data_IF_130836668751
#
_entry.id   IF_130836668751
#
_cell.length_a   1.000
_cell.length_b   1.000
_cell.length_c   1.000
_cell.angle_alpha   90.00
_cell.angle_beta   90.00
_cell.angle_gamma   90.00
#
_symmetry.space_group_name_H-M   'P 1'
#
loop_
_entity.id
_entity.type
_entity.pdbx_description
1 polymer ?
#
# COMPACT_ATOMS: atom_id res chain seq x y z
N UNK A 1 11.71 24.45 -10.60
CA UNK A 1 12.45 23.77 -9.71
C UNK A 1 13.40 24.06 -8.87
N UNK A 2 14.24 25.27 -9.52
CA UNK A 2 15.08 26.25 -8.32
C UNK A 2 14.81 26.96 -7.54
N UNK A 3 13.06 27.32 -7.82
CA UNK A 3 12.28 27.83 -7.18
C UNK A 3 11.79 26.90 -6.09
N UNK A 4 11.22 25.76 -6.02
CA UNK A 4 11.26 25.04 -5.21
C UNK A 4 11.51 24.51 -4.08
N UNK A 5 13.06 24.01 -5.20
CA UNK A 5 14.22 24.07 -3.49
C UNK A 5 14.78 24.93 -2.93
N UNK A 6 14.33 25.99 -3.29
CA UNK A 6 14.73 27.35 -2.83
C UNK A 6 13.85 27.83 -1.43
N UNK A 7 12.36 26.89 -1.47
CA UNK A 7 10.93 27.73 -0.80
C UNK A 7 11.37 26.86 0.09
N UNK A 8 11.76 25.02 0.00
CA UNK A 8 11.87 24.46 0.56
C UNK A 8 13.14 24.26 1.93
N UNK A 9 14.19 24.83 0.82
CA UNK A 9 15.27 25.27 2.13
C UNK A 9 15.14 26.40 3.22
N UNK A 10 14.31 27.04 2.72
CA UNK A 10 13.73 28.03 4.00
C UNK A 10 12.52 27.68 4.29
N UNK A 11 11.97 26.70 3.82
CA UNK A 11 10.88 26.00 4.63
C UNK A 11 11.78 24.95 5.63
N UNK A 12 13.16 24.35 5.81
CA UNK A 12 13.43 23.93 6.84
C UNK A 12 14.55 24.76 7.88
N UNK A 13 14.74 25.79 6.98
CA UNK A 13 15.22 26.78 7.89
C UNK A 13 14.25 27.41 8.74
N UNK A 14 13.29 27.30 8.81
CA UNK A 14 11.64 27.80 9.41
C UNK A 14 11.46 26.25 10.39
N UNK A 15 11.82 25.05 10.43
CA UNK A 15 11.14 23.69 10.94
C UNK A 15 12.68 23.70 12.02
N UNK A 16 13.94 24.42 11.77
CA UNK A 16 15.28 24.10 12.47
C UNK A 16 14.73 25.21 13.45
N UNK A 17 14.08 26.34 13.07
CA UNK A 17 13.47 27.75 14.09
C UNK A 17 12.61 27.32 15.05
N UNK A 18 11.62 26.23 15.03
CA UNK A 18 10.54 25.67 15.77
C UNK A 18 10.83 24.89 16.92
N UNK A 19 12.73 24.72 17.45
CA UNK A 19 12.96 24.17 18.49
C UNK A 19 12.91 25.62 19.43
N UNK A 20 12.95 25.61 20.56
CA UNK A 20 12.41 26.97 21.23
C UNK A 20 13.22 27.75 21.84
N UNK A 21 13.06 29.14 21.18
CA UNK A 21 13.41 30.52 21.30
C UNK A 21 14.12 31.30 20.41
N UNK A 22 13.31 32.13 19.80
CA UNK A 22 14.38 33.13 19.15
C UNK A 22 13.37 33.90 18.23
N UNK A 23 14.09 35.18 18.22
CA UNK A 23 13.03 36.44 17.43
C UNK A 23 12.82 36.68 16.02
N UNK A 24 12.18 36.73 15.26
CA UNK A 24 11.92 36.97 13.57
C UNK A 24 12.34 38.16 13.39
N UNK A 25 13.01 38.74 12.42
CA UNK A 25 13.10 39.63 11.09
C UNK A 25 13.28 38.89 9.74
N UNK A 26 12.47 40.08 8.99
CA UNK A 26 12.09 39.59 7.28
C UNK A 26 13.30 39.12 6.61
N UNK A 27 13.01 39.01 5.38
CA UNK A 27 13.08 39.40 4.26
C UNK A 27 12.23 39.09 2.96
N UNK A 28 12.45 39.72 1.99
CA UNK A 28 11.55 39.98 0.94
C UNK A 28 12.82 40.20 -0.47
N UNK A 29 12.02 39.23 -1.81
CA UNK A 29 12.21 40.19 -2.86
C UNK A 29 12.72 39.26 -3.94
N UNK A 30 12.88 39.49 -5.50
CA UNK A 30 11.46 39.13 -6.44
C UNK A 30 11.92 38.14 -7.41
N UNK A 31 10.42 37.73 -8.42
CA UNK A 31 10.71 37.66 -9.85
C UNK A 31 10.84 36.37 -10.16
N UNK A 32 10.10 35.88 -11.13
CA UNK A 32 9.87 35.64 -12.95
C UNK A 32 8.84 34.77 -13.39
N UNK A 33 8.81 34.86 -14.49
CA UNK A 33 7.36 34.67 -15.07
C UNK A 33 6.97 33.31 -15.01
N UNK A 34 5.10 33.22 -15.35
CA UNK A 34 4.24 32.42 -15.12
C UNK A 34 4.34 31.28 -16.28
N UNK A 35 3.75 29.73 -15.68
CA UNK A 35 3.11 28.87 -17.09
C UNK A 35 4.39 27.89 -16.81
N UNK A 36 4.22 26.56 -16.30
CA UNK A 36 4.50 25.30 -16.23
C UNK A 36 4.49 23.75 -15.31
N UNK A 37 4.77 24.56 -14.14
CA UNK A 37 4.81 23.67 -13.24
C UNK A 37 3.81 23.70 -11.91
N UNK A 38 3.30 22.64 -12.12
CA UNK A 38 2.93 22.15 -10.93
C UNK A 38 2.19 20.34 -10.59
N UNK A 39 3.13 19.77 -11.72
CA UNK A 39 3.98 18.92 -11.38
C UNK A 39 5.12 18.61 -11.52
N UNK A 40 5.70 18.31 -10.01
CA UNK A 40 7.73 18.41 -10.44
C UNK A 40 7.70 17.12 -11.57
N UNK A 41 8.89 17.33 -12.07
CA UNK A 41 9.30 16.35 -12.90
C UNK A 41 9.72 15.26 -12.36
N UNK A 42 9.37 13.76 -13.29
CA UNK A 42 9.79 12.54 -12.70
C UNK A 42 11.43 12.18 -12.42
N UNK A 43 11.81 12.37 -10.82
CA UNK A 43 12.96 12.40 -10.45
C UNK A 43 13.47 13.66 -9.47
N UNK A 44 12.48 14.12 -9.35
CA UNK A 44 12.77 15.13 -7.67
C UNK A 44 11.85 14.54 -6.42
N UNK A 45 11.61 12.86 -6.43
CA UNK A 45 11.15 12.33 -5.17
C UNK A 45 11.91 12.68 -3.69
N UNK A 46 13.05 13.16 -4.27
CA UNK A 46 13.86 13.29 -2.99
C UNK A 46 14.71 15.06 -2.68
N UNK A 47 14.33 15.34 -1.83
CA UNK A 47 14.98 16.95 -1.45
C UNK A 47 15.79 16.97 -0.29
N UNK A 48 16.78 16.74 -0.22
CA UNK A 48 17.92 16.82 1.11
C UNK A 48 17.63 18.72 1.15
N UNK A 49 17.34 19.22 2.48
CA UNK A 49 16.69 20.15 2.61
C UNK A 49 17.78 20.54 3.57
N UNK A 50 18.46 19.81 4.25
CA UNK A 50 20.02 20.08 4.90
C UNK A 50 20.47 18.40 5.18
N UNK A 51 21.61 18.73 5.57
CA UNK A 51 22.76 17.38 5.87
C UNK A 51 21.83 16.44 6.98
N UNK A 52 21.07 17.45 7.55
CA UNK A 52 20.20 16.83 8.88
C UNK A 52 19.06 16.62 8.80
N UNK A 53 18.24 17.04 7.44
CA UNK A 53 16.64 16.77 7.09
C UNK A 53 17.02 16.31 5.70
N UNK A 54 16.32 15.02 5.66
CA UNK A 54 15.66 15.34 4.16
C UNK A 54 13.82 14.60 4.30
N UNK A 55 13.45 15.45 2.88
CA UNK A 55 12.25 15.36 2.67
C UNK A 55 12.17 14.71 1.50
N UNK A 56 10.93 13.63 1.75
CA UNK A 56 11.03 12.93 0.21
C UNK A 56 9.28 13.32 0.19
N UNK A 57 8.66 13.73 -1.29
CA UNK A 57 7.14 13.55 -1.66
C UNK A 57 6.85 12.39 -1.77
N UNK A 58 5.85 11.79 -1.27
CA UNK A 58 5.64 10.08 -1.24
C UNK A 58 4.01 10.26 -2.27
N UNK A 59 3.27 11.25 -2.17
CA UNK A 59 2.37 12.03 -3.05
C UNK A 59 2.14 13.31 -3.42
N UNK A 60 1.46 13.64 -4.33
CA UNK A 60 1.06 15.14 -4.81
C UNK A 60 -0.05 15.14 -5.44
N UNK A 61 -1.30 16.22 -5.03
CA UNK A 61 -2.55 16.19 -6.45
C UNK A 61 -2.53 18.06 -6.01
N UNK A 62 -2.43 19.01 -7.79
CA UNK A 62 -2.33 19.65 -7.50
C UNK A 62 -3.64 20.49 -8.60
N UNK A 63 -3.81 21.38 -7.86
CA UNK A 63 -5.17 22.11 -9.21
C UNK A 63 -4.01 23.30 -10.25
N UNK A 64 -4.23 23.05 -11.56
CA UNK A 64 -3.39 24.17 -12.43
C UNK A 64 -3.79 25.34 -12.05
N UNK A 65 -5.40 25.58 -12.20
CA UNK A 65 -5.94 26.99 -12.71
C UNK A 65 -5.96 27.49 -10.84
N UNK A 66 -6.29 26.97 -9.73
CA UNK A 66 -6.34 27.71 -8.68
C UNK A 66 -4.75 28.33 -7.94
N UNK A 67 -3.66 27.24 -8.33
CA UNK A 67 -2.57 26.78 -8.09
C UNK A 67 -2.32 25.96 -6.49
N UNK A 68 -3.48 25.26 -6.20
CA UNK A 68 -3.76 24.78 -4.65
C UNK A 68 -2.89 23.73 -5.06
N UNK A 69 -1.77 22.86 -3.92
CA UNK A 69 -1.48 21.60 -3.95
C UNK A 69 -2.14 20.83 -2.73
N UNK A 70 -1.48 19.64 -2.72
CA UNK A 70 -1.66 19.01 -1.66
C UNK A 70 -0.46 17.98 -2.00
N UNK A 71 0.14 17.58 -0.76
CA UNK A 71 1.36 16.43 -0.57
C UNK A 71 0.96 15.76 0.68
N UNK A 72 1.89 14.64 0.04
CA UNK A 72 2.42 13.61 1.88
C UNK A 72 3.29 13.86 1.49
N UNK A 73 4.55 13.92 2.47
CA UNK A 73 5.50 14.42 2.53
C UNK A 73 6.10 13.28 3.48
N UNK A 74 7.07 12.71 3.23
CA UNK A 74 8.00 11.59 4.47
C UNK A 74 9.16 12.95 4.61
N UNK A 75 9.28 13.02 5.91
CA UNK A 75 9.92 13.75 6.97
C UNK A 75 11.18 13.00 7.40
N UNK A 76 13.14 12.88 7.26
CA UNK A 76 13.62 12.16 8.05
C UNK A 76 14.35 13.42 8.62
N UNK A 77 14.73 13.30 9.66
CA UNK A 77 15.22 14.12 10.75
C UNK A 77 17.34 13.17 11.00
N UNK A 78 17.64 13.06 10.45
CA UNK A 78 19.18 12.56 10.89
C UNK A 78 19.75 13.26 12.58
N UNK A 79 20.44 12.70 13.32
CA UNK A 79 21.26 13.75 14.36
C UNK A 79 22.32 14.43 13.82
N UNK A 80 22.75 15.40 14.54
CA UNK A 80 23.45 16.09 14.08
C UNK A 80 24.98 15.22 14.29
N UNK A 81 26.03 15.02 13.02
CA UNK A 81 26.88 14.44 13.37
C UNK A 81 28.16 15.38 14.54
N UNK A 82 27.49 16.12 15.07
CA UNK A 82 28.93 16.84 15.79
C UNK A 82 28.15 16.99 17.37
N UNK A 83 29.14 16.27 18.14
CA UNK A 83 29.17 16.65 19.63
C UNK A 83 28.52 17.89 20.65
N UNK A 84 28.36 17.78 21.87
CA UNK A 84 27.60 16.80 22.38
C UNK A 84 26.32 17.92 23.15
N UNK A 85 25.49 17.08 23.45
CA UNK A 85 24.36 17.57 24.66
C UNK A 85 22.79 18.44 24.29
N UNK A 86 22.48 17.05 22.53
CA UNK A 86 21.24 16.89 22.71
C UNK A 86 20.73 15.84 22.58
N UNK A 87 19.65 15.24 23.36
CA UNK A 87 18.98 13.75 23.81
C UNK A 87 18.71 13.25 22.46
N UNK A 88 18.03 13.79 21.11
CA UNK A 88 17.97 12.63 20.12
C UNK A 88 19.13 12.04 19.52
N UNK A 89 19.41 10.70 20.05
CA UNK A 89 20.33 9.74 19.45
C UNK A 89 20.19 9.01 18.48
N UNK A 90 18.71 8.91 18.28
CA UNK A 90 18.06 8.15 17.00
C UNK A 90 17.60 9.35 15.75
N UNK A 91 17.67 8.28 14.64
CA UNK A 91 16.84 8.86 13.47
C UNK A 91 15.50 8.98 13.13
N UNK A 92 14.88 9.83 13.16
CA UNK A 92 13.54 10.53 13.50
C UNK A 92 13.08 10.54 11.98
N UNK A 93 11.60 9.36 11.97
CA UNK A 93 10.69 9.57 10.38
C UNK A 93 9.37 9.90 10.98
N UNK A 94 8.59 11.24 10.72
CA UNK A 94 7.43 10.84 10.67
C UNK A 94 6.78 11.55 8.99
N UNK A 95 5.44 11.41 8.51
CA UNK A 95 4.66 12.01 7.98
C UNK A 95 4.31 13.25 8.23
N UNK A 96 4.19 13.75 6.83
CA UNK A 96 3.52 15.35 6.87
C UNK A 96 2.66 15.56 5.98
N UNK A 97 1.09 15.92 5.97
CA UNK A 97 0.51 16.50 5.10
C UNK A 97 0.42 17.46 4.86
N UNK A 98 0.59 18.35 3.92
CA UNK A 98 0.85 19.61 3.66
C UNK A 98 -0.78 19.84 2.98
N UNK A 99 -1.00 20.83 2.65
CA UNK A 99 -2.03 21.78 1.40
C UNK A 99 -1.38 23.35 1.61
N UNK A 100 -1.32 23.72 0.56
CA UNK A 100 -0.63 24.98 -0.09
C UNK A 100 -0.96 25.87 -1.01
N UNK A 101 -0.90 26.77 -1.28
CA UNK A 101 -1.16 27.75 -2.50
C UNK A 101 0.41 27.46 -3.31
N UNK A 102 0.39 27.65 -4.07
CA UNK A 102 1.70 27.57 -5.41
C UNK A 102 1.58 29.01 -6.25
N UNK A 103 2.41 29.65 -6.33
CA UNK A 103 2.06 30.89 -7.24
C UNK A 103 3.35 31.65 -7.87
N UNK A 104 4.03 30.67 -9.22
CA UNK A 104 5.35 30.66 -9.23
C UNK A 104 6.54 30.59 -8.78
N UNK A 105 6.89 30.89 -7.52
CA UNK A 105 8.34 30.87 -7.04
C UNK A 105 7.78 30.78 -5.33
N UNK A 106 6.39 31.36 -5.25
CA UNK A 106 5.79 32.00 -3.62
C UNK A 106 5.01 30.17 -3.45
N UNK A 107 5.22 30.09 -1.97
CA UNK A 107 4.04 29.18 -1.45
C UNK A 107 3.71 29.91 -0.47
N UNK A 108 2.06 30.24 -0.36
CA UNK A 108 1.15 30.92 0.58
C UNK A 108 0.31 29.42 1.16
N UNK A 109 -0.74 30.37 2.18
CA UNK A 109 -1.70 29.59 2.67
C UNK A 109 -1.38 28.24 2.96
N UNK A 110 -0.49 27.90 3.80
CA UNK A 110 0.21 26.43 4.67
C UNK A 110 -0.99 25.71 5.68
N UNK A 111 -1.56 24.58 5.16
CA UNK A 111 -1.76 24.03 6.17
C UNK A 111 -1.21 22.70 6.20
N UNK A 112 -1.39 22.48 7.47
CA UNK A 112 -0.56 21.28 8.19
C UNK A 112 -0.95 20.35 9.09
N UNK A 113 -0.46 18.99 9.04
CA UNK A 113 -0.80 17.88 9.83
C UNK A 113 0.45 16.94 9.50
N UNK A 114 0.76 16.85 10.89
CA UNK A 114 2.02 16.14 11.07
C UNK A 114 1.57 14.54 12.09
N UNK A 115 2.01 13.06 11.22
CA UNK A 115 1.71 11.72 11.54
C UNK A 115 2.71 11.33 12.23
N UNK A 116 2.86 11.57 13.52
CA UNK A 116 3.58 11.57 14.48
C UNK A 116 3.24 10.29 15.31
N UNK A 117 2.29 9.52 15.08
CA UNK A 117 2.38 8.56 15.70
C UNK A 117 3.56 7.36 15.71
N UNK A 118 4.20 7.23 14.99
CA UNK A 118 5.70 6.83 15.08
C UNK A 118 6.53 7.37 16.11
N UNK A 119 6.83 8.38 16.02
CA UNK A 119 7.44 9.54 17.09
C UNK A 119 6.64 9.02 18.42
N UNK A 120 5.47 9.10 18.86
CA UNK A 120 4.89 8.54 19.88
C UNK A 120 4.91 7.76 20.09
N UNK A 121 5.05 6.37 19.26
CA UNK A 121 5.67 4.93 19.94
C UNK A 121 6.56 4.33 19.87
N UNK A 122 7.71 5.37 20.01
CA UNK A 122 9.33 5.32 19.51
C UNK A 122 9.45 4.45 18.55
N UNK A 123 8.76 4.57 17.46
CA UNK A 123 9.11 3.51 16.19
C UNK A 123 10.00 4.43 15.41
N UNK A 124 10.86 3.42 14.87
CA UNK A 124 12.28 4.46 13.92
C UNK A 124 11.77 5.12 12.51
N UNK A 125 10.19 4.34 11.84
CA UNK A 125 10.48 4.14 10.61
C UNK A 125 8.49 4.58 10.45
N UNK A 126 7.87 5.47 9.73
CA UNK A 126 6.64 6.23 9.67
C UNK A 126 5.95 5.35 8.69
N UNK A 127 4.94 4.60 8.62
CA UNK A 127 3.89 3.43 7.82
C UNK A 127 4.54 4.92 6.40
N UNK A 128 4.34 4.17 5.04
CA UNK A 128 4.25 4.46 3.71
C UNK A 128 2.89 4.38 3.25
N UNK A 129 2.47 5.49 2.32
CA UNK A 129 1.10 5.29 2.02
C UNK A 129 1.45 4.33 0.89
N UNK A 130 0.00 3.65 0.69
CA UNK A 130 0.00 2.68 -0.71
C UNK A 130 -0.06 3.29 -1.58
N UNK A 131 0.54 2.26 -2.74
CA UNK A 131 1.09 3.04 -4.06
C UNK A 131 -0.35 3.34 -5.22
N UNK A 132 -0.15 4.39 -5.34
CA UNK A 132 -1.67 4.89 -5.86
C UNK A 132 -1.36 4.50 -7.98
N UNK A 133 -2.32 3.64 -8.11
CA UNK A 133 -2.59 3.79 -9.95
C UNK A 133 -3.86 4.42 -10.05
N UNK A 134 -4.02 5.00 -10.79
CA UNK A 134 -5.01 5.92 -11.08
C UNK A 134 -5.76 4.98 -12.21
N UNK A 135 -7.42 5.10 -12.31
CA UNK A 135 -8.22 4.40 -13.47
C UNK A 135 -9.09 5.79 -14.04
N UNK A 136 -8.84 5.06 -14.98
CA UNK A 136 -9.65 5.83 -16.43
C UNK A 136 -11.30 5.67 -15.56
N UNK A 137 -11.77 7.09 -15.02
CA UNK A 137 -13.20 6.94 -14.34
C UNK A 137 -14.47 6.70 -16.15
N UNK A 138 -15.53 6.37 -15.53
CA UNK A 138 -16.74 5.72 -16.66
C UNK A 138 -16.70 7.38 -17.11
N UNK A 139 -17.46 7.23 -18.53
CA UNK A 139 -17.29 8.44 -18.93
C UNK A 139 -18.49 9.23 -18.58
N UNK A 140 -18.03 10.86 -18.17
CA UNK A 140 -19.42 11.29 -17.56
C UNK A 140 -19.41 11.42 -15.88
N UNK A 141 -18.42 10.61 -15.33
CA UNK A 141 -17.97 11.02 -14.38
C UNK A 141 -17.35 11.74 -13.75
N UNK A 142 -18.08 13.07 -13.03
CA UNK A 142 -17.33 13.79 -12.22
C UNK A 142 -17.06 13.35 -10.54
N UNK A 143 -15.32 13.31 -10.68
CA UNK A 143 -15.18 12.97 -9.08
C UNK A 143 -15.74 14.10 -8.22
N UNK A 144 -15.24 15.49 -8.69
CA UNK A 144 -15.67 16.83 -7.90
C UNK A 144 -17.19 16.48 -7.22
N UNK A 145 -18.04 16.07 -8.37
CA UNK A 145 -19.43 16.24 -7.68
C UNK A 145 -19.65 15.15 -7.07
N UNK A 146 -19.51 13.72 -7.27
CA UNK A 146 -19.11 12.50 -6.22
C UNK A 146 -18.96 13.00 -5.11
N UNK A 147 -17.89 13.08 -4.77
CA UNK A 147 -17.29 13.15 -3.72
C UNK A 147 -17.82 14.53 -3.06
N UNK A 148 -18.37 15.78 -3.27
CA UNK A 148 -19.07 16.71 -2.52
C UNK A 148 -20.86 16.15 -2.08
N UNK A 149 -20.83 15.13 -3.46
CA UNK A 149 -22.05 14.63 -3.06
C UNK A 149 -22.20 13.59 -1.81
N UNK A 150 -20.62 12.45 -1.68
CA UNK A 150 -20.62 11.79 -0.88
C UNK A 150 -20.70 12.69 0.47
N UNK A 151 -19.58 13.52 0.63
CA UNK A 151 -19.45 14.72 2.03
C UNK A 151 -20.69 15.37 2.71
N UNK A 152 -21.85 15.37 1.87
CA UNK A 152 -22.91 15.85 1.86
C UNK A 152 -24.26 15.31 2.54
N UNK A 153 -23.77 13.68 2.20
CA UNK A 153 -24.65 12.95 2.39
C UNK A 153 -24.19 12.66 4.28
N UNK A 154 -22.72 12.38 4.14
CA UNK A 154 -22.30 12.54 5.67
C UNK A 154 -22.66 13.79 6.54
N UNK A 155 -22.77 14.87 6.06
CA UNK A 155 -22.59 15.80 7.11
C UNK A 155 -24.14 16.16 7.87
N UNK A 156 -25.07 15.62 6.50
CA UNK A 156 -26.23 15.49 6.60
C UNK A 156 -26.73 14.98 7.00
N UNK A 157 -26.54 13.69 7.55
CA UNK A 157 -26.43 12.00 8.41
C UNK A 157 -27.84 11.48 7.45
N UNK A 158 -27.48 11.52 6.07
CA UNK A 158 -28.67 11.16 5.21
C UNK A 158 -27.83 9.73 4.30
N UNK A 159 -27.19 9.16 5.49
CA UNK A 159 -26.23 7.57 4.66
C UNK A 159 -27.19 6.77 4.70
N UNK A 160 -28.70 6.35 5.58
CA UNK A 160 -28.95 5.23 5.43
C UNK A 160 -29.76 5.40 3.97
N UNK A 161 -30.64 6.76 3.50
CA UNK A 161 -30.87 6.54 2.20
C UNK A 161 -29.80 6.74 1.10
N UNK A 162 -28.70 7.04 1.29
CA UNK A 162 -28.02 7.83 -0.32
C UNK A 162 -26.65 7.01 0.15
N UNK A 163 -26.31 6.25 1.16
CA UNK A 163 -24.66 5.73 1.04
C UNK A 163 -24.35 4.44 -0.07
N UNK A 164 -25.65 3.89 -0.46
CA UNK A 164 -25.49 3.24 -1.39
C UNK A 164 -24.90 3.61 -2.75
N UNK A 165 -25.10 5.13 -2.95
CA UNK A 165 -24.82 5.58 -4.46
C UNK A 165 -23.57 6.22 -4.77
N UNK A 166 -22.57 5.62 -3.29
CA UNK A 166 -21.52 5.92 -3.13
C UNK A 166 -20.25 5.03 -2.91
N UNK A 167 -20.60 3.85 -2.11
CA UNK A 167 -20.13 2.67 -1.68
C UNK A 167 -20.58 1.22 -2.35
N UNK A 168 -20.07 0.44 -2.44
CA UNK A 168 -20.18 -1.25 -2.69
C UNK A 168 -20.46 -1.68 -1.40
N UNK A 169 -21.32 -2.62 -1.81
CA UNK A 169 -21.89 -3.80 -0.64
C UNK A 169 -20.87 -4.18 0.84
N UNK A 170 -19.75 -4.20 0.09
CA UNK A 170 -18.31 -4.59 0.80
C UNK A 170 -17.66 -3.95 0.65
N UNK A 171 -16.98 -3.56 1.61
CA UNK A 171 -15.83 -2.15 2.17
C UNK A 171 -14.95 -2.53 2.75
N UNK A 172 -13.58 -2.15 2.31
CA UNK A 172 -12.26 -2.46 2.80
C UNK A 172 -12.05 -1.24 4.40
N UNK A 173 -12.38 -1.63 5.41
CA UNK A 173 -12.28 -0.48 6.28
C UNK A 173 -11.09 -0.56 7.42
N UNK A 174 -9.89 0.07 8.03
CA UNK A 174 -8.57 -0.11 8.51
C UNK A 174 -8.52 -1.88 8.17
N UNK A 175 -8.29 -2.25 6.71
CA UNK A 175 -7.99 -3.56 6.51
C UNK A 175 -8.91 -4.91 6.45
N UNK A 176 -9.86 -4.32 7.18
CA UNK A 176 -11.05 -5.75 7.02
C UNK A 176 -12.08 -5.07 6.15
N UNK A 177 -12.58 -6.32 5.76
CA UNK A 177 -13.58 -6.25 4.89
C UNK A 177 -15.00 -6.14 5.91
N UNK A 178 -16.03 -5.01 5.92
CA UNK A 178 -17.03 -4.76 6.55
C UNK A 178 -18.26 -4.64 5.28
N UNK A 179 -19.42 -5.17 5.45
CA UNK A 179 -20.99 -4.41 4.84
C UNK A 179 -20.98 -3.36 4.85
N UNK A 180 -21.49 -2.52 4.02
CA UNK A 180 -21.57 -0.94 4.02
C UNK A 180 -22.62 -0.59 5.02
N UNK A 181 -23.55 -1.64 5.74
CA UNK A 181 -24.49 -1.49 7.22
C UNK A 181 -23.24 -1.29 8.22
N UNK A 182 -22.65 -2.73 8.17
CA UNK A 182 -21.56 -2.08 9.36
C UNK A 182 -20.95 -0.60 9.44
N UNK A 183 -20.19 -0.60 8.14
CA UNK A 183 -19.65 1.17 8.23
C UNK A 183 -20.17 1.92 7.96
N UNK A 184 -21.65 1.97 8.01
CA UNK A 184 -22.58 3.33 8.13
C UNK A 184 -22.76 2.84 9.75
N UNK A 185 -22.77 2.22 9.81
CA UNK A 185 -22.93 2.29 11.66
C UNK A 185 -21.77 2.71 12.85
N UNK A 186 -20.95 1.99 12.35
CA UNK A 186 -19.76 2.62 12.42
C UNK A 186 -19.27 4.33 12.46
N UNK A 187 -20.07 4.60 11.44
CA UNK A 187 -20.12 6.13 11.25
C UNK A 187 -20.85 7.16 11.85
N UNK A 188 -21.96 6.31 12.32
CA UNK A 188 -23.69 6.63 12.84
C UNK A 188 -23.00 6.91 14.75
N UNK A 189 -22.31 5.80 15.16
CA UNK A 189 -22.26 5.35 16.74
C UNK A 189 -21.37 6.64 17.03
N UNK A 190 -20.54 7.32 15.87
CA UNK A 190 -19.50 8.76 16.49
C UNK A 190 -20.47 9.80 16.01
N UNK A 191 -21.74 9.65 15.89
CA UNK A 191 -22.95 10.50 15.88
C UNK A 191 -23.94 10.71 17.24
N UNK A 192 -24.01 9.53 18.26
CA UNK A 192 -24.56 9.42 19.28
C UNK A 192 -23.45 10.19 20.50
N UNK A 193 -22.23 10.25 20.54
CA UNK A 193 -21.53 10.95 21.29
C UNK A 193 -21.12 12.16 20.49
N UNK A 194 -21.13 12.38 19.11
CA UNK A 194 -20.92 13.73 18.72
C UNK A 194 -22.13 14.61 17.82
N UNK A 195 -23.15 14.55 19.20
CA UNK A 195 -24.48 15.16 18.64
C UNK A 195 -24.28 16.13 17.86
N UNK A 196 -23.70 17.08 18.13
CA UNK A 196 -23.41 18.48 17.49
C UNK A 196 -22.49 18.86 16.93
N UNK A 197 -21.64 17.36 16.20
CA UNK A 197 -20.62 17.45 15.24
C UNK A 197 -21.03 18.15 14.16
N UNK A 198 -20.23 19.20 13.52
CA UNK A 198 -19.90 19.95 12.25
C UNK A 198 -19.13 19.42 11.60
N UNK A 199 -19.09 18.96 10.49
CA UNK A 199 -17.88 18.25 9.17
C UNK A 199 -18.14 19.55 8.30
N UNK A 200 -17.17 20.02 8.07
CA UNK A 200 -17.02 21.58 7.09
C UNK A 200 -15.80 21.12 6.18
N UNK A 201 -16.34 20.77 4.65
CA UNK A 201 -15.15 20.60 3.73
C UNK A 201 -14.15 21.96 3.80
N UNK A 202 -13.47 22.17 4.27
CA UNK A 202 -12.98 23.32 4.22
C UNK A 202 -11.73 23.66 2.70
N UNK A 203 -11.28 22.44 2.45
CA UNK A 203 -10.59 22.47 1.40
C UNK A 203 -10.78 21.49 0.68
N UNK A 204 -10.82 21.74 -0.86
CA UNK A 204 -10.73 20.52 -1.96
C UNK A 204 -10.18 20.55 -3.23
N UNK A 205 -9.00 20.04 -3.53
CA UNK A 205 -8.28 20.21 -4.40
C UNK A 205 -8.74 19.00 -5.26
N UNK A 206 -8.73 19.03 -6.92
CA UNK A 206 -9.15 18.16 -7.36
C UNK A 206 -8.25 17.47 -8.96
N UNK A 207 -7.97 16.60 -8.84
CA UNK A 207 -7.09 16.14 -10.31
C UNK A 207 -7.89 14.98 -10.81
N UNK A 208 -9.13 16.17 -11.78
CA UNK A 208 -9.78 15.42 -12.55
C UNK A 208 -9.25 14.36 -13.47
N UNK A 209 -8.24 15.05 -14.10
CA UNK A 209 -7.55 14.03 -14.89
C UNK A 209 -7.08 12.79 -14.75
N UNK A 210 -6.26 12.30 -13.83
CA UNK A 210 -5.75 11.53 -12.77
C UNK A 210 -6.87 11.04 -11.94
N UNK A 211 -8.21 11.58 -11.51
CA UNK A 211 -9.01 10.79 -10.49
C UNK A 211 -8.51 10.37 -9.27
N UNK A 212 -8.01 11.79 -8.77
CA UNK A 212 -7.69 11.83 -7.61
C UNK A 212 -8.19 13.06 -7.00
N UNK A 213 -7.77 13.34 -5.57
CA UNK A 213 -8.33 14.30 -4.96
C UNK A 213 -7.53 14.75 -3.48
N UNK A 214 -7.63 15.55 -2.86
CA UNK A 214 -7.29 15.87 -1.86
C UNK A 214 -8.44 16.94 -0.66
N UNK A 215 -8.82 16.28 0.30
CA UNK A 215 -9.85 17.31 0.89
C UNK A 215 -9.53 17.74 2.48
N UNK A 216 -9.11 18.58 2.84
CA UNK A 216 -9.07 19.13 4.46
C UNK A 216 -10.98 19.53 4.63
N UNK A 217 -10.81 18.64 6.02
CA UNK A 217 -11.84 17.88 7.08
C UNK A 217 -11.71 19.13 7.64
N UNK A 218 -12.56 19.88 8.59
CA UNK A 218 -12.81 20.30 10.18
C UNK A 218 -14.06 19.82 10.50
N UNK A 219 -13.41 19.24 12.13
CA UNK A 219 -14.56 18.62 12.35
C UNK A 219 -14.60 19.48 13.64
N UNK A 220 -15.56 20.35 14.14
CA UNK A 220 -15.98 20.83 15.88
C UNK A 220 -17.44 20.67 16.23
N UNK A 221 -17.11 19.94 17.38
CA UNK A 221 -18.00 19.27 18.59
C UNK A 221 -17.76 19.49 19.92
N UNK A 222 -18.73 19.25 20.83
CA UNK A 222 -18.67 19.40 22.11
C UNK A 222 -18.77 17.94 22.56
N UNK A 223 -17.96 17.03 23.12
CA UNK A 223 -18.14 16.06 24.26
C UNK A 223 -19.26 15.39 25.08
N UNK A 224 -20.00 15.04 24.68
CA UNK A 224 -20.94 14.33 25.83
C UNK A 224 -21.13 13.28 26.35
N UNK A 225 -19.86 12.04 26.02
CA UNK A 225 -19.96 10.88 26.62
C UNK A 225 -18.77 10.64 26.43
N UNK A 226 -18.16 9.72 27.03
CA UNK A 226 -16.96 8.89 26.65
C UNK A 226 -16.96 8.13 25.32
N UNK A 227 -15.73 8.59 24.77
CA UNK A 227 -15.43 7.73 23.33
C UNK A 227 -13.89 7.57 23.60
N UNK A 228 -13.13 6.28 22.73
CA UNK A 228 -11.92 5.77 22.36
C UNK A 228 -10.96 6.04 23.76
N UNK A 229 -11.98 5.95 24.91
CA UNK A 229 -11.37 5.88 26.44
C UNK A 229 -10.95 7.87 26.67
N UNK A 230 -11.68 8.44 25.84
CA UNK A 230 -11.91 9.65 26.52
C UNK A 230 -12.92 10.15 27.39
N UNK A 231 -12.22 10.69 28.23
CA UNK A 231 -13.70 10.95 29.15
C UNK A 231 -14.16 12.53 28.64
N UNK A 232 -15.89 12.65 28.68
CA UNK A 232 -16.27 14.13 28.21
C UNK A 232 -15.58 15.58 28.86
N UNK A 233 -14.85 16.36 28.29
CA UNK A 233 -14.80 17.36 29.12
C UNK A 233 -15.88 18.67 28.63
N UNK A 234 -16.65 18.26 28.11
CA UNK A 234 -17.50 19.69 28.03
C UNK A 234 -17.23 20.87 27.43
N UNK A 235 -16.10 20.76 26.80
CA UNK A 235 -15.57 22.08 26.25
C UNK A 235 -15.53 21.47 24.68
N UNK A 236 -15.62 22.51 23.65
CA UNK A 236 -15.78 22.48 22.53
C UNK A 236 -14.55 22.06 21.97
N UNK A 237 -14.36 20.81 21.12
CA UNK A 237 -13.12 20.34 20.39
C UNK A 237 -13.13 20.62 18.84
N UNK A 238 -12.04 21.53 18.71
CA UNK A 238 -11.69 21.16 16.92
C UNK A 238 -11.11 20.53 16.75
N UNK A 239 -10.92 19.62 15.45
CA UNK A 239 -9.99 18.79 15.02
C UNK A 239 -9.85 19.19 13.45
N UNK A 240 -8.94 18.44 12.46
CA UNK A 240 -9.02 18.36 11.05
C UNK A 240 -8.48 17.30 11.01
N UNK A 241 -8.86 16.64 9.86
CA UNK A 241 -8.61 15.47 9.08
C UNK A 241 -7.84 16.38 7.48
N UNK A 242 -6.82 15.45 6.86
CA UNK A 242 -6.27 15.63 5.74
C UNK A 242 -6.56 14.18 5.30
N UNK A 243 -7.33 14.22 4.41
CA UNK A 243 -7.82 13.07 3.38
C UNK A 243 -7.25 13.15 1.62
N UNK A 244 -6.69 11.65 1.76
CA UNK A 244 -6.16 12.02 0.10
C UNK A 244 -7.10 10.47 -0.57
N UNK A 245 -7.90 10.76 -1.47
CA UNK A 245 -8.97 9.78 -2.48
C UNK A 245 -8.28 9.84 -3.76
N UNK A 246 -7.84 8.15 -4.16
CA UNK A 246 -7.49 7.91 -5.52
C UNK A 246 -8.55 7.18 -5.99
N UNK A 247 -9.03 7.22 -6.97
CA UNK A 247 -9.66 5.97 -7.69
C UNK A 247 -8.16 4.82 -7.64
N UNK A 248 -8.65 4.46 -7.06
CA UNK A 248 -7.63 2.74 -6.58
C UNK A 248 -8.19 1.63 -7.12
N UNK A 249 -7.02 1.43 -7.93
CA UNK A 249 -7.03 -0.49 -7.76
C UNK A 249 -6.89 -1.20 -6.68
N UNK A 250 -8.00 -2.03 -5.86
CA UNK A 250 -7.55 -2.49 -4.97
C UNK A 250 -6.26 -3.26 -5.20
N UNK A 251 -5.02 -2.01 -5.01
CA UNK A 251 -3.94 -2.91 -5.42
C UNK A 251 -3.31 -4.53 -5.45
N UNK A 252 -3.84 -5.76 -6.04
CA UNK A 252 -3.31 -6.99 -6.23
C UNK A 252 -2.08 -7.09 -6.83
N UNK A 253 -0.93 -5.88 -5.88
CA UNK A 253 -0.11 -5.49 -6.42
C UNK A 253 -0.03 -5.01 -8.25
N UNK A 254 -0.06 -3.86 -8.28
CA UNK A 254 0.81 -2.91 -9.55
C UNK A 254 1.44 -3.89 -10.43
N UNK A 255 0.79 -5.13 -10.97
CA UNK A 255 1.79 -6.06 -11.69
C UNK A 255 1.66 -5.25 -13.05
N UNK A 256 2.78 -4.38 -13.69
CA UNK A 256 3.58 -4.03 -14.51
C UNK A 256 3.96 -4.78 -15.29
N UNK A 257 4.36 -4.84 -16.77
CA UNK A 257 4.82 -5.40 -17.03
C UNK A 257 6.48 -5.15 -17.03
N UNK A 258 7.01 -5.44 -16.31
CA UNK A 258 8.23 -5.06 -15.31
C UNK A 258 9.65 -4.91 -16.56
N UNK A 259 10.91 -4.83 -16.47
CA UNK A 259 11.92 -5.20 -17.13
C UNK A 259 11.83 -7.09 -17.01
N UNK A 260 11.88 -7.05 -18.75
CA UNK A 260 11.95 -8.57 -19.15
C UNK A 260 13.02 -9.40 -19.22
N UNK A 261 13.61 -9.72 -17.85
CA UNK A 261 14.80 -9.86 -17.73
C UNK A 261 15.09 -11.71 -17.27
N UNK A 262 13.56 -11.75 -17.31
CA UNK A 262 12.76 -13.48 -17.11
C UNK A 262 12.92 -13.86 -18.73
N UNK A 263 12.50 -13.56 -19.77
CA UNK A 263 12.03 -13.89 -21.04
C UNK A 263 12.79 -15.39 -21.23
N UNK A 264 11.88 -16.27 -21.49
CA UNK A 264 12.83 -17.69 -21.86
C UNK A 264 12.66 -18.58 -21.00
N UNK A 265 13.03 -18.05 -19.74
CA UNK A 265 13.25 -18.79 -18.24
C UNK A 265 11.69 -19.76 -18.17
N UNK A 266 11.46 -21.01 -17.27
CA UNK A 266 10.64 -21.32 -16.56
C UNK A 266 11.03 -21.21 -15.06
N UNK A 267 9.63 -20.61 -14.74
CA UNK A 267 9.38 -21.33 -13.65
C UNK A 267 8.32 -22.27 -12.71
N UNK A 268 8.74 -22.88 -11.63
CA UNK A 268 7.46 -23.69 -11.11
C UNK A 268 7.04 -22.50 -10.00
N UNK A 269 5.89 -22.91 -9.55
CA UNK A 269 5.36 -22.36 -8.52
C UNK A 269 4.42 -22.92 -7.83
N UNK A 270 4.27 -23.58 -6.65
CA UNK A 270 3.55 -24.46 -5.98
C UNK A 270 2.89 -23.99 -4.90
N UNK A 271 1.34 -24.10 -5.51
CA UNK A 271 0.06 -23.30 -4.63
C UNK A 271 0.17 -22.02 -5.09
N UNK A 272 0.06 -21.96 -6.94
CA UNK A 272 0.16 -20.91 -7.34
C UNK A 272 -1.50 -20.14 -7.47
N UNK A 273 -2.14 -21.24 -6.90
CA UNK A 273 -4.12 -20.85 -7.26
C UNK A 273 -4.36 -19.85 -6.11
N UNK A 274 -3.35 -19.65 -5.36
CA UNK A 274 -3.87 -17.77 -4.06
C UNK A 274 -2.95 -17.68 -3.74
N UNK A 275 -2.58 -16.29 -2.88
CA UNK A 275 -1.99 -15.92 -1.91
C UNK A 275 -0.68 -15.50 -2.46
N UNK A 276 -0.13 -16.06 -1.65
CA UNK A 276 1.67 -15.38 -1.93
C UNK A 276 2.27 -16.11 -3.32
N UNK A 277 1.53 -17.21 -3.06
CA UNK A 277 2.32 -18.11 -4.77
C UNK A 277 1.92 -17.40 -5.61
N UNK A 278 0.24 -17.05 -5.72
CA UNK A 278 -0.42 -16.47 -6.76
C UNK A 278 0.78 -15.15 -7.25
N UNK A 279 1.10 -14.12 -6.10
CA UNK A 279 1.14 -12.92 -6.10
C UNK A 279 3.04 -13.16 -6.44
N UNK A 280 3.74 -14.04 -6.23
CA UNK A 280 4.86 -14.64 -6.80
C UNK A 280 5.00 -15.08 -8.74
N UNK A 281 3.76 -15.96 -9.03
CA UNK A 281 3.81 -16.43 -10.03
C UNK A 281 3.13 -15.20 -11.14
N UNK A 282 2.79 -14.17 -10.32
CA UNK A 282 2.07 -13.50 -11.37
C UNK A 282 3.33 -12.14 -12.04
N UNK A 283 4.37 -11.81 -10.47
CA UNK A 283 5.72 -10.88 -10.63
C UNK A 283 6.38 -11.63 -11.42
N UNK A 284 6.97 -13.36 -11.30
CA UNK A 284 7.63 -13.65 -12.56
C UNK A 284 7.19 -13.85 -13.86
N UNK A 285 5.85 -14.24 -14.04
CA UNK A 285 5.75 -13.91 -15.29
C UNK A 285 5.78 -12.75 -16.35
N UNK A 286 5.43 -10.92 -14.99
CA UNK A 286 5.57 -10.02 -16.09
C UNK A 286 6.87 -9.51 -15.85
N UNK A 287 7.70 -10.07 -15.78
CA UNK A 287 9.32 -9.87 -16.02
C UNK A 287 9.71 -11.00 -17.51
N UNK A 288 8.53 -11.71 -17.90
CA UNK A 288 8.36 -12.43 -18.73
C UNK A 288 8.52 -13.72 -18.73
N UNK A 289 8.96 -14.38 -17.63
CA UNK A 289 9.41 -15.93 -16.93
C UNK A 289 7.78 -16.91 -17.75
N UNK A 290 7.86 -17.93 -18.00
CA UNK A 290 6.70 -19.16 -18.28
C UNK A 290 6.47 -19.50 -16.82
N UNK A 291 5.45 -19.82 -16.52
CA UNK A 291 4.97 -19.90 -15.13
C UNK A 291 4.65 -21.22 -15.38
N UNK A 292 4.42 -22.66 -14.69
CA UNK A 292 4.10 -23.63 -14.54
C UNK A 292 3.35 -23.28 -12.96
N UNK A 293 2.06 -23.33 -12.77
CA UNK A 293 1.79 -22.95 -11.34
C UNK A 293 0.56 -24.27 -10.70
N UNK A 294 1.15 -24.39 -9.38
CA UNK A 294 0.38 -25.34 -8.84
C UNK A 294 -1.02 -25.28 -8.47
N UNK A 295 -1.62 -26.03 -8.01
CA UNK A 295 -2.56 -26.16 -7.12
C UNK A 295 -3.09 -27.01 -6.35
N UNK A 296 -3.88 -27.72 -5.48
CA UNK A 296 -4.08 -28.80 -4.83
C UNK A 296 -4.81 -29.74 -5.09
N UNK A 297 -6.25 -29.40 -5.44
CA UNK A 297 -7.66 -29.39 -6.16
C UNK A 297 -7.95 -29.32 -6.97
N UNK A 298 -8.45 -29.98 -8.39
CA UNK A 298 -9.15 -29.95 -9.84
C UNK A 298 -9.84 -28.38 -9.73
N UNK A 299 -10.83 -27.98 -9.08
CA UNK A 299 -11.36 -26.96 -8.44
C UNK A 299 -11.06 -25.50 -8.70
N UNK A 300 -9.97 -25.76 -8.14
CA UNK A 300 -8.71 -24.65 -8.36
C UNK A 300 -7.67 -24.51 -9.63
N UNK A 301 -7.86 -25.27 -10.16
CA UNK A 301 -7.34 -24.77 -11.96
C UNK A 301 -7.96 -23.33 -12.31
N UNK A 302 -8.95 -22.96 -12.15
CA UNK A 302 -9.88 -22.12 -12.96
C UNK A 302 -9.34 -20.90 -12.51
N UNK A 303 -8.68 -20.88 -10.62
CA UNK A 303 -7.86 -19.55 -10.71
C UNK A 303 -6.59 -19.31 -10.94
N UNK A 304 -5.80 -20.47 -11.65
CA UNK A 304 -4.16 -20.31 -12.86
C UNK A 304 -5.09 -19.88 -13.52
N UNK A 305 -6.38 -20.33 -14.69
CA UNK A 305 -6.52 -19.79 -16.23
C UNK A 305 -6.75 -18.24 -15.67
N UNK A 306 -7.40 -17.60 -14.68
CA UNK A 306 -7.44 -16.81 -13.84
C UNK A 306 -5.87 -15.44 -14.31
N UNK A 307 -5.38 -16.27 -13.50
CA UNK A 307 -3.81 -15.57 -13.81
C UNK A 307 -3.33 -15.35 -14.99
N UNK A 308 -3.82 -16.38 -15.77
CA UNK A 308 -2.76 -16.35 -17.39
C UNK A 308 -3.96 -15.43 -18.03
N UNK A 309 -5.48 -15.33 -18.23
CA UNK A 309 -6.32 -14.10 -18.30
C UNK A 309 -5.72 -12.68 -18.13
N UNK A 310 -5.36 -12.63 -17.02
CA UNK A 310 -4.38 -11.19 -16.35
C UNK A 310 -2.90 -11.41 -16.97
N UNK A 311 -2.15 -12.08 -17.33
CA UNK A 311 -1.27 -11.53 -17.51
C UNK A 311 -1.27 -11.32 -19.11
N UNK A 312 -2.19 -11.91 -19.63
CA UNK A 312 -2.59 -11.78 -21.14
C UNK A 312 -2.90 -10.47 -21.51
N UNK A 313 -3.59 -9.92 -20.35
CA UNK A 313 -4.53 -8.70 -20.29
C UNK A 313 -3.26 -7.57 -20.11
N UNK A 314 -2.30 -7.94 -19.25
CA UNK A 314 -1.19 -6.94 -18.96
C UNK A 314 -0.16 -6.99 -20.48
N UNK A 315 0.16 -7.88 -20.88
CA UNK A 315 1.01 -7.64 -21.97
C UNK A 315 0.06 -6.76 -23.49
N UNK A 316 -0.98 -7.72 -23.50
CA UNK A 316 -1.69 -6.69 -24.74
C UNK A 316 -1.55 -4.81 -24.30
N UNK A 317 -2.00 -4.90 -23.11
CA UNK A 317 -1.17 -3.47 -23.24
C UNK A 317 0.06 -2.73 -23.16
N UNK A 318 1.34 -3.76 -23.12
CA UNK A 318 2.75 -3.33 -23.06
C UNK A 318 3.28 -3.12 -24.66
N UNK A 319 3.99 -2.42 -24.71
CA UNK A 319 4.86 -2.69 -26.10
C UNK A 319 5.56 -3.79 -25.85
N UNK A 320 5.53 -4.79 -25.44
CA UNK A 320 6.31 -6.36 -25.48
C UNK A 320 5.34 -7.09 -25.89
N UNK A 321 6.33 -8.22 -26.77
CA UNK A 321 5.98 -8.88 -27.97
C UNK A 321 6.38 -10.25 -27.05
N UNK A 322 7.09 -10.50 -26.33
CA UNK A 322 6.82 -11.98 -25.31
C UNK A 322 6.26 -12.14 -24.75
N UNK A 323 5.18 -12.81 -24.98
CA UNK A 323 4.60 -12.94 -23.81
C UNK A 323 4.50 -14.49 -22.90
N UNK A 324 4.79 -14.33 -21.67
CA UNK A 324 5.00 -15.72 -20.99
C UNK A 324 3.95 -17.03 -21.29
N UNK A 325 4.61 -17.76 -20.93
CA UNK A 325 3.28 -18.95 -21.25
C UNK A 325 2.67 -19.22 -19.75
N UNK A 326 1.89 -19.77 -19.27
CA UNK A 326 0.74 -20.20 -18.22
C UNK A 326 -0.03 -21.19 -17.69
N UNK A 327 1.18 -22.65 -17.10
CA UNK A 327 0.38 -23.62 -16.98
C UNK A 327 -0.47 -23.66 -15.89
N UNK A 328 -1.35 -24.15 -15.46
CA UNK A 328 -1.73 -24.91 -13.99
C UNK A 328 -1.83 -26.50 -14.49
N UNK A 329 -0.95 -26.98 -13.14
CA UNK A 329 -0.96 -28.70 -13.04
C UNK A 329 -1.71 -28.26 -11.40
N UNK A 330 -2.62 -29.46 -11.48
CA UNK A 330 -2.80 -30.54 -10.22
C UNK A 330 -1.84 -31.13 -9.58
N UNK A 331 -1.61 -30.84 -8.62
CA UNK A 331 -0.21 -31.44 -7.67
C UNK A 331 -0.60 -31.49 -5.91
N UNK A 332 -1.46 -32.30 -5.70
CA UNK A 332 -2.35 -32.55 -4.16
C UNK A 332 -0.58 -33.05 -3.06
N UNK A 333 -0.29 -31.63 -2.76
CA UNK A 333 0.75 -31.86 -1.76
C UNK A 333 0.81 -33.17 -0.84
N UNK A 334 -0.38 -33.73 0.16
CA UNK A 334 -0.01 -34.70 0.97
C UNK A 334 0.10 -36.38 -0.02
N UNK A 335 0.29 -36.00 -1.50
CA UNK A 335 0.21 -37.55 -1.87
C UNK A 335 1.82 -37.44 -2.83
N UNK A 336 3.05 -37.06 -2.17
CA UNK A 336 4.17 -36.54 -2.60
C UNK A 336 4.82 -37.30 -4.28
N UNK A 337 4.43 -38.59 -4.06
CA UNK A 337 4.72 -39.35 -5.53
C UNK A 337 3.60 -38.46 -6.27
N UNK A 338 2.68 -38.73 -6.21
CA UNK A 338 1.35 -38.19 -7.39
C UNK A 338 1.63 -36.55 -7.82
N UNK A 339 2.39 -35.43 -6.72
CA UNK A 339 2.96 -34.42 -6.56
C UNK A 339 3.67 -33.72 -7.09
N UNK A 340 5.20 -35.34 -7.32
CA UNK A 340 6.17 -34.80 -7.73
C UNK A 340 5.76 -35.35 -9.13
N UNK A 341 5.25 -36.41 -9.62
CA UNK A 341 5.14 -36.82 -10.98
C UNK A 341 4.55 -36.33 -11.40
N UNK A 342 3.54 -34.89 -11.34
CA UNK A 342 2.56 -34.28 -11.67
C UNK A 342 3.16 -32.64 -12.28
N UNK A 343 4.24 -32.63 -11.74
CA UNK A 343 5.46 -31.26 -11.92
C UNK A 343 6.13 -31.64 -12.69
N UNK A 344 6.55 -33.08 -12.44
CA UNK A 344 7.72 -33.64 -13.41
C UNK A 344 7.67 -33.37 -14.89
N UNK A 345 6.06 -34.36 -15.42
CA UNK A 345 5.41 -33.97 -16.09
C UNK A 345 4.95 -32.69 -17.16
N UNK A 346 4.76 -31.75 -16.46
CA UNK A 346 4.37 -29.98 -16.67
C UNK A 346 5.50 -29.47 -17.55
N UNK A 347 6.91 -29.85 -16.69
CA UNK A 347 8.00 -29.17 -16.84
C UNK A 347 9.26 -30.15 -17.89
N UNK A 348 9.02 -31.07 -18.45
CA UNK A 348 9.08 -32.18 -19.57
C UNK A 348 8.79 -31.22 -21.05
N UNK A 349 7.73 -30.45 -20.75
CA UNK A 349 7.61 -30.05 -22.27
C UNK A 349 8.01 -29.04 -22.36
N UNK A 350 8.90 -28.22 -21.24
CA UNK A 350 9.78 -27.12 -21.59
C UNK A 350 11.20 -27.18 -21.74
N UNK A 351 11.31 -28.18 -21.37
CA UNK A 351 13.03 -29.34 -21.48
C UNK A 351 13.58 -29.02 -20.48
N UNK A 352 13.49 -27.90 -19.56
CA UNK A 352 14.18 -27.37 -18.48
C UNK A 352 13.75 -26.29 -17.45
N UNK A 353 14.61 -26.43 -16.08
CA UNK A 353 13.48 -25.56 -15.34
C UNK A 353 14.86 -24.60 -14.92
N UNK A 354 14.84 -22.85 -14.93
CA UNK A 354 15.22 -22.11 -13.84
C UNK A 354 15.06 -21.74 -12.60
N UNK A 355 13.70 -21.77 -11.82
CA UNK A 355 13.31 -21.17 -10.79
C UNK A 355 12.07 -22.21 -10.56
N UNK A 356 12.37 -22.44 -9.26
CA UNK A 356 11.46 -23.51 -8.48
C UNK A 356 11.26 -22.69 -7.19
N UNK A 357 9.79 -22.39 -7.37
CA UNK A 357 9.51 -21.69 -5.84
C UNK A 357 8.62 -22.38 -5.29
N UNK A 358 9.01 -22.87 -3.93
CA UNK A 358 8.40 -24.00 -3.20
C UNK A 358 7.73 -23.24 -2.20
N UNK A 359 6.57 -23.05 -2.05
CA UNK A 359 5.30 -22.05 -1.68
C UNK A 359 3.84 -23.08 -1.00
N UNK A 360 3.79 -24.00 -1.36
CA UNK A 360 2.97 -24.66 -1.33
C UNK A 360 2.79 -25.60 0.49
N UNK A 361 1.96 -25.19 1.13
CA UNK A 361 1.97 -25.91 2.33
C UNK A 361 0.77 -25.96 3.34
N UNK A 362 0.59 -26.77 3.66
CA UNK A 362 -0.32 -27.13 4.92
C UNK A 362 0.10 -26.48 6.22
N UNK A 363 -0.93 -25.34 6.96
CA UNK A 363 -0.71 -25.08 7.76
C UNK A 363 -2.48 -25.36 8.64
N UNK A 364 -1.66 -26.05 9.82
CA UNK A 364 -2.42 -26.91 11.19
C UNK A 364 -1.76 -26.31 12.23
N UNK A 365 -3.14 -25.55 13.00
CA UNK A 365 -2.81 -25.35 14.47
C UNK A 365 -3.35 -26.37 15.12
N UNK A 366 -3.26 -26.13 16.41
CA UNK A 366 -3.83 -27.35 17.50
C UNK A 366 -3.09 -27.25 19.00
N UNK A 367 -3.84 -27.03 20.18
CA UNK A 367 -3.58 -27.07 21.51
C UNK A 367 -2.56 -28.21 21.40
N UNK A 368 -1.73 -27.96 22.76
CA UNK A 368 -0.68 -29.36 23.19
C UNK A 368 -1.72 -29.92 24.14
N UNK A 369 -1.20 -31.53 23.40
CA UNK A 369 -2.90 -32.52 24.27
C UNK A 369 -3.95 -33.02 22.94
N UNK A 370 -4.29 -32.20 21.87
CA UNK A 370 -4.60 -32.04 20.98
C UNK A 370 -3.90 -32.96 19.80
N UNK A 371 -3.04 -32.33 19.73
CA UNK A 371 -2.52 -32.64 18.27
C UNK A 371 -1.99 -34.31 18.40
N UNK A 372 -2.88 -34.57 16.92
CA UNK A 372 -2.75 -36.53 16.51
C UNK A 372 -1.45 -36.65 15.94
N UNK A 373 -1.07 -38.10 15.77
CA UNK A 373 -0.22 -38.65 14.68
C UNK A 373 -0.42 -37.95 13.49
N UNK A 374 -1.46 -38.04 12.86
CA UNK A 374 -1.84 -37.68 11.48
C UNK A 374 -1.95 -36.00 11.28
N UNK A 375 -1.87 -35.13 12.47
CA UNK A 375 -1.54 -33.75 12.36
C UNK A 375 0.09 -33.79 12.04
N UNK A 376 0.95 -34.06 12.77
CA UNK A 376 2.46 -34.09 12.44
C UNK A 376 2.50 -34.70 11.25
N UNK A 377 2.22 -35.87 10.86
CA UNK A 377 2.14 -37.07 9.20
C UNK A 377 2.14 -36.15 8.16
N UNK A 378 0.82 -35.31 8.43
CA UNK A 378 0.52 -34.24 7.47
C UNK A 378 1.33 -33.03 6.92
N UNK A 379 1.62 -32.42 8.26
CA UNK A 379 2.64 -31.13 8.63
C UNK A 379 4.07 -31.54 7.78
N UNK A 380 4.94 -33.26 8.23
CA UNK A 380 5.85 -33.14 7.75
C UNK A 380 5.54 -33.79 5.90
N UNK A 381 5.08 -34.60 5.80
CA UNK A 381 4.58 -34.93 4.57
C UNK A 381 4.30 -33.79 3.48
N UNK A 382 3.54 -32.16 3.90
CA UNK A 382 3.35 -31.44 3.06
C UNK A 382 4.94 -30.03 2.60
N UNK A 383 5.05 -29.73 4.11
CA UNK A 383 6.18 -28.66 4.30
C UNK A 383 7.59 -28.91 4.17
N UNK A 384 7.89 -30.58 4.44
CA UNK A 384 9.19 -31.23 4.35
C UNK A 384 9.23 -32.11 3.32
N UNK A 385 8.92 -33.42 3.39
CA UNK A 385 8.85 -34.56 2.40
C UNK A 385 8.47 -33.96 0.94
N UNK A 386 7.47 -33.40 0.53
CA UNK A 386 7.07 -33.31 -0.50
C UNK A 386 8.10 -32.22 -1.32
N UNK A 387 8.14 -31.24 -0.70
CA UNK A 387 9.26 -30.28 -1.04
C UNK A 387 10.97 -31.02 -2.04
N UNK A 388 11.26 -31.79 -0.65
CA UNK A 388 12.67 -32.56 -0.41
C UNK A 388 12.57 -33.47 -1.77
N UNK A 389 11.49 -34.03 -2.04
CA UNK A 389 11.30 -35.29 -3.10
C UNK A 389 10.88 -34.48 -4.33
N UNK A 390 10.47 -33.33 -4.56
CA UNK A 390 10.22 -32.84 -6.12
C UNK A 390 11.16 -32.15 -6.22
N UNK A 391 12.38 -31.69 -5.38
CA UNK A 391 14.08 -31.06 -5.26
C UNK A 391 14.59 -31.78 -6.19
N UNK A 392 14.54 -33.47 -5.57
CA UNK A 392 15.38 -34.84 -6.70
C UNK A 392 14.65 -35.06 -8.09
N UNK A 393 13.19 -35.03 -8.03
CA UNK A 393 12.39 -35.38 -9.15
C UNK A 393 12.68 -34.69 -10.38
N UNK A 394 13.00 -32.93 -9.99
CA UNK A 394 13.68 -32.20 -11.13
C UNK A 394 15.04 -31.64 -10.99
N UNK A 395 15.83 -32.58 -10.40
CA UNK A 395 17.27 -32.94 -10.51
C UNK A 395 18.02 -32.53 -12.05
N UNK A 396 17.27 -33.14 -12.89
CA UNK A 396 17.79 -33.17 -14.43
C UNK A 396 17.22 -32.35 -15.33
N UNK A 397 16.25 -31.35 -14.60
CA UNK A 397 15.46 -30.38 -15.52
C UNK A 397 16.49 -29.10 -15.22
N UNK A 398 17.24 -28.65 -13.90
CA UNK A 398 18.02 -27.46 -13.57
C UNK A 398 18.98 -27.06 -14.63
N UNK A 399 19.20 -26.24 -15.07
CA UNK A 399 20.62 -25.76 -15.44
C UNK A 399 21.26 -25.12 -14.50
N UNK A 400 22.61 -24.66 -14.82
CA UNK A 400 23.40 -23.74 -14.15
C UNK A 400 22.45 -22.56 -14.32
N UNK A 401 23.04 -22.09 -12.79
CA UNK A 401 22.12 -20.59 -12.35
C UNK A 401 20.57 -20.80 -12.48
N UNK A 402 20.19 -22.26 -11.85
CA UNK A 402 18.78 -22.17 -11.52
C UNK A 402 18.67 -21.51 -10.05
N UNK A 403 17.47 -21.33 -9.89
CA UNK A 403 17.22 -21.31 -8.33
C UNK A 403 16.21 -21.67 -7.63
N UNK A 404 16.52 -22.09 -6.58
CA UNK A 404 15.72 -23.09 -5.50
C UNK A 404 14.88 -21.96 -4.23
N UNK A 405 13.82 -21.54 -4.38
CA UNK A 405 13.55 -20.67 -3.31
C UNK A 405 12.24 -21.27 -2.35
N UNK A 406 12.54 -21.94 -0.76
CA UNK A 406 11.88 -22.21 -0.24
C UNK A 406 11.20 -20.90 0.82
N UNK A 407 9.82 -21.12 0.52
CA UNK A 407 9.06 -19.66 1.58
C UNK A 407 8.76 -20.57 2.62
N UNK A 408 9.15 -19.69 3.83
CA UNK A 408 9.14 -20.01 4.88
C UNK A 408 8.34 -18.83 6.00
N UNK A 409 7.60 -18.94 7.34
CA UNK A 409 7.46 -18.14 8.04
C UNK A 409 8.02 -17.68 9.30
N UNK A 410 8.41 -16.36 9.64
CA UNK A 410 8.79 -16.13 11.09
C UNK A 410 8.56 -16.80 11.80
N UNK A 411 7.53 -17.38 12.05
CA UNK A 411 6.65 -18.42 13.05
C UNK A 411 7.42 -19.71 12.84
N UNK A 412 8.46 -19.94 12.22
CA UNK A 412 9.43 -20.92 12.66
C UNK A 412 10.73 -20.62 13.29
N UNK A 413 10.71 -19.50 14.16
CA UNK A 413 11.43 -18.76 14.92
C UNK A 413 10.80 -18.11 16.20
N UNK A 414 9.48 -18.08 16.49
CA UNK A 414 8.72 -17.34 17.06
C UNK A 414 8.36 -18.48 17.97
N UNK A 415 8.98 -18.75 19.35
CA UNK A 415 8.41 -19.76 20.49
C UNK A 415 7.27 -19.41 20.72
N UNK A 416 6.61 -18.49 20.82
CA UNK A 416 5.24 -18.24 21.13
C UNK A 416 3.91 -19.30 20.75
N UNK A 417 3.15 -20.02 21.26
CA UNK A 417 2.65 -20.91 21.15
C UNK A 417 1.19 -19.97 20.84
N UNK A 418 1.00 -20.65 19.14
CA UNK A 418 -0.60 -19.34 18.78
C UNK A 418 -1.99 -20.04 19.07
N UNK A 419 -1.74 -21.22 19.40
CA UNK A 419 -2.86 -21.80 20.21
C UNK A 419 -2.92 -21.84 21.20
N UNK A 420 -3.34 -20.96 21.77
CA UNK A 420 -3.88 -20.42 23.48
C UNK A 420 -4.54 -22.03 23.76
N UNK A 421 -4.14 -22.26 25.05
CA UNK A 421 -5.36 -23.81 25.75
C UNK A 421 -6.91 -23.13 26.14
#
# INVERSE_FOLDING_TARGET
MAAIESIFQEYAERLNRRLPGENMAKFSSPGHSSSQLLNLPAGFEHLEVSSDVNITILHQIGDAFTGDLAAILLVRISPKSVFPASTATAVIEFRRHVFCQVQGTTISNIMIIDDVDALRNSESQAVRPPSWSAKASPPGFCLTEAYRAYFNCVSTRTMEENLSKFTHDHITFNEHSVTREQYRGAMEECHDVMADCKNTLEKLIVDEEKQQLAARVVFEWTPVKAWNGIEPTGKRVKFTEHVFVCNMEHDRANVKVSEQDLVGKVAIVTGASRGIGRGIAVHLASRGANIIGTCSVLSSLGKIDDLRAEIDSLYRNSNKSSVPLIKGVVAPLLEPREYCSAIVNAVKEYGSLNILVQNAAVVEVAPVGTITQDHIDRLLTANIEAPVFLVQALLPYFRPESRIINISSEGGRDPSPVART
#
